data_IF_317844623320
#
_entry.id   IF_317844623320
#
_cell.length_a   1.000
_cell.length_b   1.000
_cell.length_c   1.000
_cell.angle_alpha   90.00
_cell.angle_beta   90.00
_cell.angle_gamma   90.00
#
_symmetry.space_group_name_H-M   'P 1'
#
loop_
_entity.id
_entity.type
_entity.pdbx_description
1 polymer ?
#
# COMPACT_ATOMS: atom_id res chain seq x y z
N UNK A 1 -3.48 -4.23 4.23
CA UNK A 1 -4.86 -3.67 5.01
C UNK A 1 -5.46 -5.14 5.65
N UNK A 2 -6.09 -5.05 6.73
CA UNK A 2 -6.58 -6.35 6.94
C UNK A 2 -7.96 -6.20 6.91
N UNK A 3 -8.79 -5.81 5.72
CA UNK A 3 -10.16 -6.10 5.70
C UNK A 3 -9.98 -6.79 4.25
N UNK A 4 -11.35 -7.28 3.85
CA UNK A 4 -11.31 -8.00 2.36
C UNK A 4 -13.11 -7.86 2.23
N UNK A 5 -13.34 -8.06 0.98
CA UNK A 5 -12.84 -8.83 -0.12
C UNK A 5 -11.66 -7.39 -0.69
N UNK A 6 -10.13 -8.02 -1.29
CA UNK A 6 -9.75 -7.33 -2.06
C UNK A 6 -9.90 -6.68 -2.95
N UNK A 7 -11.29 -7.28 -3.89
CA UNK A 7 -11.59 -6.69 -5.06
C UNK A 7 -12.60 -5.62 -4.88
N UNK A 8 -12.80 -5.38 -3.35
CA UNK A 8 -13.57 -3.60 -3.12
C UNK A 8 -12.93 -3.29 -2.42
N UNK A 9 -11.69 -3.19 -2.82
CA UNK A 9 -10.38 -1.65 -2.58
C UNK A 9 -9.96 -1.18 -3.63
N UNK A 10 -9.63 0.21 -3.84
CA UNK A 10 -9.04 0.30 -4.86
C UNK A 10 -8.12 1.48 -4.57
N UNK A 11 -7.19 1.78 -4.89
CA UNK A 11 -5.88 2.65 -4.39
C UNK A 11 -6.07 3.91 -5.75
N UNK A 12 -6.42 5.06 -5.93
CA UNK A 12 -6.37 6.28 -6.59
C UNK A 12 -5.20 6.85 -5.85
N UNK A 13 -3.89 6.86 -6.85
CA UNK A 13 -2.78 7.37 -7.12
C UNK A 13 -3.01 8.72 -8.35
N UNK A 14 -2.64 9.99 -7.72
CA UNK A 14 -2.64 11.14 -8.82
C UNK A 14 -1.27 11.81 -8.67
N UNK A 15 -0.94 12.05 -10.05
CA UNK A 15 0.75 12.68 -9.86
C UNK A 15 0.10 14.42 -9.41
N UNK A 16 0.77 15.14 -9.03
CA UNK A 16 1.04 16.35 -8.93
C UNK A 16 1.70 17.10 -9.46
N UNK A 17 2.81 16.71 -9.86
CA UNK A 17 3.47 17.60 -11.36
C UNK A 17 3.83 16.32 -12.32
N UNK A 18 4.26 16.52 -13.79
CA UNK A 18 4.61 15.31 -14.40
C UNK A 18 5.67 14.77 -13.94
N UNK A 19 5.36 12.87 -13.93
CA UNK A 19 5.88 12.20 -13.70
C UNK A 19 6.15 11.11 -14.88
N UNK A 20 7.41 10.78 -14.82
CA UNK A 20 8.00 10.09 -15.89
C UNK A 20 9.22 8.86 -15.48
N UNK A 21 9.80 8.70 -16.04
CA UNK A 21 11.32 7.42 -16.32
C UNK A 21 11.99 8.49 -15.29
N UNK A 22 12.56 9.41 -15.35
CA UNK A 22 13.90 10.42 -15.14
C UNK A 22 13.31 10.57 -13.64
N UNK A 23 12.42 10.59 -13.20
CA UNK A 23 11.80 11.45 -11.96
C UNK A 23 11.02 10.24 -10.80
N UNK A 24 11.12 9.07 -11.76
CA UNK A 24 10.28 7.87 -10.89
C UNK A 24 8.82 7.31 -11.03
N UNK A 25 8.23 6.99 -11.86
CA UNK A 25 6.76 7.25 -12.13
C UNK A 25 6.78 5.22 -11.69
N UNK A 26 5.55 5.25 -11.56
CA UNK A 26 5.03 3.80 -10.90
C UNK A 26 5.18 3.13 -12.49
N UNK A 27 5.42 1.60 -11.59
CA UNK A 27 6.23 0.74 -12.47
C UNK A 27 5.18 -0.40 -12.16
N UNK A 28 4.36 -1.19 -12.42
CA UNK A 28 3.06 -1.97 -12.06
C UNK A 28 3.68 -3.36 -13.02
N UNK A 29 3.42 -4.41 -12.34
CA UNK A 29 3.63 -5.89 -13.20
C UNK A 29 1.76 -6.31 -13.42
N UNK A 30 1.50 -6.40 -15.11
CA UNK A 30 -0.18 -6.49 -15.06
C UNK A 30 -0.32 -7.69 -14.80
N UNK A 31 -1.68 -7.82 -14.29
CA UNK A 31 -2.52 -9.37 -14.16
C UNK A 31 -2.18 -9.94 -12.98
N UNK A 32 -0.74 -9.67 -12.07
CA UNK A 32 -0.62 -9.85 -10.44
C UNK A 32 -1.84 -9.42 -9.61
N UNK A 33 -2.71 -9.05 -9.74
CA UNK A 33 -3.76 -8.38 -8.83
C UNK A 33 -4.56 -9.80 -9.09
N UNK A 34 -4.63 -10.44 -9.76
CA UNK A 34 -5.37 -12.02 -9.81
C UNK A 34 -4.75 -12.57 -9.06
N UNK A 35 -3.11 -12.73 -8.51
CA UNK A 35 -3.00 -13.82 -7.68
C UNK A 35 -3.37 -13.45 -6.37
N UNK A 36 -2.01 -14.19 -5.72
CA UNK A 36 -2.44 -13.98 -4.38
C UNK A 36 -1.70 -12.84 -3.34
N UNK A 37 -1.95 -12.76 -2.29
CA UNK A 37 -0.50 -11.83 -1.24
C UNK A 37 0.38 -12.09 -1.16
N UNK A 38 0.96 -11.54 -1.78
CA UNK A 38 2.37 -11.79 -1.85
C UNK A 38 3.74 -11.53 0.09
N UNK A 39 4.29 -12.51 0.46
CA UNK A 39 4.87 -12.46 1.56
C UNK A 39 5.67 -11.02 1.27
N UNK A 40 5.46 -10.09 2.06
CA UNK A 40 6.49 -8.89 2.24
C UNK A 40 7.39 -8.92 3.48
N UNK A 41 8.49 -8.72 3.29
CA UNK A 41 9.89 -8.15 3.86
C UNK A 41 10.49 -7.44 4.01
N UNK A 42 11.45 -7.11 5.06
CA UNK A 42 12.94 -6.40 4.74
C UNK A 42 13.72 -6.68 3.67
N UNK A 43 14.11 -5.38 3.00
CA UNK A 43 15.01 -5.49 1.99
C UNK A 43 16.54 -5.62 3.27
N UNK A 44 17.36 -6.33 2.71
CA UNK A 44 18.40 -7.04 3.25
C UNK A 44 19.47 -5.88 2.74
N UNK A 45 19.25 -4.83 2.61
CA UNK A 45 20.18 -3.75 2.33
C UNK A 45 21.52 -3.95 3.31
N UNK A 46 22.55 -3.27 3.03
CA UNK A 46 23.75 -2.29 3.81
C UNK A 46 23.78 -1.16 4.11
N UNK A 47 23.54 -1.32 5.84
CA UNK A 47 23.34 0.00 6.68
C UNK A 47 21.42 0.20 6.70
N UNK A 48 20.88 -0.97 6.32
CA UNK A 48 19.36 -1.00 6.58
C UNK A 48 18.99 -0.25 6.10
N UNK A 49 16.91 -0.30 6.13
CA UNK A 49 16.12 0.61 5.37
C UNK A 49 15.01 1.66 6.53
N UNK A 50 14.48 2.64 5.98
CA UNK A 50 13.30 2.94 6.81
C UNK A 50 12.39 1.84 7.35
N UNK A 51 12.11 2.06 8.55
CA UNK A 51 10.81 1.36 9.18
C UNK A 51 9.61 1.21 8.04
N UNK A 52 8.93 0.56 8.33
CA UNK A 52 7.92 0.07 7.14
C UNK A 52 8.03 -0.07 5.90
N UNK A 53 9.34 0.21 5.12
CA UNK A 53 9.77 -0.05 3.94
C UNK A 53 10.11 -2.11 3.65
N UNK A 54 8.61 -2.24 3.67
CA UNK A 54 8.93 -3.85 3.23
C UNK A 54 8.76 -3.83 1.53
N UNK A 55 9.15 -4.97 1.26
CA UNK A 55 9.28 -5.39 0.00
C UNK A 55 8.84 -7.49 -0.56
N UNK A 56 8.42 -7.37 -1.77
CA UNK A 56 8.08 -8.60 -2.28
C UNK A 56 9.81 -9.06 -2.98
N UNK A 57 9.87 -10.32 -1.92
CA UNK A 57 11.13 -11.34 -3.10
C UNK A 57 11.44 -12.05 -3.82
N UNK A 58 10.27 -12.44 -3.77
CA UNK A 58 9.61 -14.06 -4.17
C UNK A 58 8.61 -13.63 -5.15
N UNK A 59 8.92 -13.02 -6.25
CA UNK A 59 7.81 -12.68 -7.36
C UNK A 59 8.67 -13.05 -8.94
N UNK A 60 7.75 -13.33 -9.77
CA UNK A 60 8.38 -13.87 -11.01
C UNK A 60 8.58 -12.83 -12.03
N UNK A 61 10.24 -12.08 -11.78
CA UNK A 61 10.61 -11.23 -12.07
C UNK A 61 11.16 -11.37 -13.93
N UNK A 62 10.72 -12.20 -15.14
CA UNK A 62 10.08 -12.09 -15.72
C UNK A 62 9.23 -11.52 -16.20
N UNK A 63 8.06 -11.08 -15.12
CA UNK A 63 6.88 -10.21 -15.78
C UNK A 63 7.03 -9.44 -16.62
N UNK A 64 6.00 -8.92 -17.62
CA UNK A 64 6.10 -7.56 -18.03
C UNK A 64 6.21 -6.57 -17.10
N UNK A 65 7.17 -5.35 -16.97
CA UNK A 65 6.64 -4.01 -15.93
C UNK A 65 6.45 -3.50 -16.98
N UNK A 66 5.31 -2.27 -16.85
CA UNK A 66 5.01 -1.35 -17.56
C UNK A 66 5.05 -0.36 -16.32
N UNK A 67 6.21 0.95 -17.24
CA UNK A 67 6.28 2.13 -16.56
C UNK A 67 4.80 3.03 -16.79
N UNK A 68 4.69 4.17 -15.96
CA UNK A 68 3.26 4.59 -15.94
C UNK A 68 3.58 6.09 -16.02
N UNK A 69 4.31 6.62 -16.90
CA UNK A 69 4.36 7.64 -17.17
C UNK A 69 2.94 8.71 -17.04
N UNK A 70 3.10 9.73 -16.33
CA UNK A 70 2.11 10.76 -16.02
C UNK A 70 1.74 11.90 -16.03
N UNK A 71 1.11 13.19 -16.60
CA UNK A 71 1.06 14.75 -16.20
C UNK A 71 0.22 14.93 -14.94
N UNK A 72 0.41 15.99 -14.91
CA UNK A 72 -0.01 16.68 -13.56
C UNK A 72 -1.63 16.56 -13.75
N UNK A 73 -1.91 15.82 -12.45
CA UNK A 73 -3.46 15.77 -12.80
C UNK A 73 -4.09 14.20 -12.76
N UNK A 74 -3.34 13.56 -13.77
CA UNK A 74 -3.67 12.33 -14.17
C UNK A 74 -3.58 11.57 -12.80
N UNK A 75 -4.44 10.47 -12.74
CA UNK A 75 -4.95 9.10 -11.78
C UNK A 75 -4.75 8.20 -12.37
N UNK A 76 -4.51 7.17 -12.08
CA UNK A 76 -3.98 5.80 -11.96
C UNK A 76 -4.88 5.30 -10.48
N UNK A 77 -5.50 4.41 -11.38
CA UNK A 77 -6.58 3.61 -10.16
C UNK A 77 -6.04 1.92 -10.29
N UNK A 78 -5.50 1.24 -9.27
CA UNK A 78 -5.23 0.33 -9.49
C UNK A 78 -5.48 -0.84 -7.64
N UNK A 79 -5.64 -2.63 -8.18
CA UNK A 79 -5.89 -3.28 -7.37
C UNK A 79 -4.91 -3.25 -6.09
N UNK A 80 -5.14 -3.71 -4.90
CA UNK A 80 -4.49 -3.85 -3.34
C UNK A 80 -3.55 -5.08 -3.93
N UNK A 81 -3.64 -5.68 -4.83
CA UNK A 81 -2.85 -6.99 -5.14
C UNK A 81 -1.50 -6.85 -6.41
N UNK A 82 -1.79 -5.72 -6.74
CA UNK A 82 -0.83 -5.21 -8.31
C UNK A 82 0.01 -5.27 -7.59
N UNK A 83 1.15 -6.22 -8.10
CA UNK A 83 2.47 -5.70 -7.42
C UNK A 83 2.72 -4.19 -8.43
N UNK A 84 3.70 -3.29 -7.77
CA UNK A 84 3.81 -2.22 -8.16
C UNK A 84 5.07 -1.47 -7.18
N UNK A 85 5.95 -0.83 -7.59
CA UNK A 85 6.57 -0.33 -7.31
C UNK A 85 7.34 1.42 -7.86
N UNK A 86 7.83 2.43 -7.09
CA UNK A 86 8.12 3.67 -7.86
C UNK A 86 9.55 3.18 -8.45
N UNK A 87 10.06 3.66 -9.62
CA UNK A 87 11.41 3.81 -9.96
C UNK A 87 11.71 4.95 -9.40
N UNK A 88 13.70 4.90 -9.56
CA UNK A 88 14.53 5.77 -9.11
C UNK A 88 14.07 6.84 -9.69
N UNK A 89 14.27 7.72 -8.73
CA UNK A 89 14.10 9.45 -9.00
C UNK A 89 15.59 9.82 -9.24
N UNK A 90 16.04 10.30 -10.24
CA UNK A 90 17.54 10.30 -10.71
C UNK A 90 17.49 11.91 -10.95
N UNK A 91 16.51 12.97 -10.71
CA UNK A 91 16.77 14.20 -10.61
C UNK A 91 16.98 14.88 -9.39
N UNK A 92 16.94 16.05 -9.38
CA UNK A 92 17.57 16.76 -8.25
C UNK A 92 16.09 17.22 -7.59
N UNK A 93 15.25 17.19 -8.00
CA UNK A 93 14.43 17.72 -7.72
C UNK A 93 13.07 16.08 -6.18
N UNK A 94 12.20 16.75 -5.51
CA UNK A 94 11.22 16.17 -5.27
C UNK A 94 10.21 15.90 -5.56
N UNK A 95 9.99 14.07 -6.20
CA UNK A 95 8.73 13.67 -6.95
C UNK A 95 7.47 14.13 -6.02
N UNK A 96 6.23 14.45 -6.64
CA UNK A 96 4.91 14.50 -5.44
C UNK A 96 3.99 13.57 -6.13
N UNK A 97 3.14 13.31 -5.48
CA UNK A 97 2.10 12.74 -5.49
C UNK A 97 1.07 12.64 -4.43
N UNK A 98 -0.42 12.37 -4.53
CA UNK A 98 -1.14 12.04 -3.60
C UNK A 98 -1.78 10.58 -4.18
N UNK A 99 -2.27 10.06 -2.90
CA UNK A 99 -2.65 8.84 -2.64
C UNK A 99 -3.78 8.45 -1.70
N UNK A 100 -4.74 7.65 -1.94
CA UNK A 100 -5.99 7.23 -1.21
C UNK A 100 -6.71 6.05 -1.70
N UNK A 101 -6.85 5.17 -0.36
CA UNK A 101 -7.50 4.15 -0.71
C UNK A 101 -8.25 3.73 -0.32
N UNK A 102 -9.45 3.32 -0.99
CA UNK A 102 -10.91 3.49 -0.51
C UNK A 102 -10.97 1.83 -0.65
N UNK A 103 -12.33 1.65 0.05
CA UNK A 103 -12.55 0.61 0.74
C UNK A 103 -14.59 0.19 0.45
N UNK A 104 -15.13 -0.51 0.20
CA UNK A 104 -16.35 -0.66 0.11
C UNK A 104 -17.05 -0.92 2.18
N UNK A 105 -17.86 0.23 2.46
CA UNK A 105 -18.22 0.16 3.55
C UNK A 105 -18.84 -1.35 4.01
N UNK A 106 -19.01 -2.19 3.15
CA UNK A 106 -19.44 -3.77 3.26
C UNK A 106 -18.11 -4.52 3.69
N UNK A 107 -17.05 -4.28 3.28
CA UNK A 107 -16.41 -5.06 3.77
C UNK A 107 -16.12 -5.41 5.35
N UNK A 108 -15.52 -6.32 5.57
CA UNK A 108 -15.14 -7.05 6.74
C UNK A 108 -13.69 -6.89 7.51
N UNK A 109 -13.22 -6.55 8.95
CA UNK A 109 -11.81 -7.05 9.04
C UNK A 109 -11.27 -8.51 8.78
N UNK A 110 -10.16 -8.68 9.18
CA UNK A 110 -9.83 -10.11 9.43
C UNK A 110 -8.46 -10.25 10.22
N UNK A 111 -9.04 -11.38 11.19
CA UNK A 111 -7.31 -11.12 11.81
C UNK A 111 -6.36 -12.22 11.19
N UNK A 112 -5.16 -11.64 11.52
CA UNK A 112 -3.99 -11.29 10.55
C UNK A 112 -3.25 -12.62 11.75
N UNK A 113 -3.25 -13.12 12.72
CA UNK A 113 -2.45 -13.72 13.93
C UNK A 113 -2.47 -15.16 12.88
N UNK A 114 -0.81 -15.68 12.70
CA UNK A 114 -0.68 -16.56 11.68
C UNK A 114 -0.63 -16.62 10.11
N UNK A 115 -0.68 -15.70 9.77
CA UNK A 115 -0.84 -15.02 8.17
C UNK A 115 0.56 -14.10 8.28
N UNK A 116 0.55 -14.07 6.87
CA UNK A 116 1.95 -13.37 6.36
C UNK A 116 1.78 -11.65 6.74
N UNK A 117 0.30 -11.27 7.32
CA UNK A 117 0.27 -9.61 7.83
C UNK A 117 0.46 -9.87 8.98
N UNK A 118 1.15 -10.93 9.85
CA UNK A 118 0.95 -10.90 11.04
C UNK A 118 2.31 -9.56 11.53
N UNK A 119 3.86 -10.51 11.35
CA UNK A 119 4.88 -9.16 11.41
C UNK A 119 4.34 -7.63 11.43
N UNK A 120 4.15 -7.51 10.06
CA UNK A 120 4.03 -5.93 9.86
C UNK A 120 2.34 -5.12 11.18
N UNK A 121 1.69 -6.15 11.40
CA UNK A 121 0.84 -5.71 12.01
C UNK A 121 0.82 -5.70 13.33
N UNK A 122 2.16 -6.09 13.86
CA UNK A 122 2.94 -6.21 15.28
C UNK A 122 3.59 -4.84 15.52
N UNK A 123 4.45 -4.28 13.75
CA UNK A 123 5.39 -2.91 13.93
C UNK A 123 4.16 -1.77 13.71
N UNK A 124 2.40 -1.64 13.33
CA UNK A 124 1.88 -0.67 13.40
C UNK A 124 0.88 -0.83 14.57
N UNK A 125 0.85 -1.79 15.53
CA UNK A 125 0.39 -1.58 16.99
C UNK A 125 1.31 -0.99 17.71
N UNK A 126 2.73 -1.44 17.35
CA UNK A 126 3.81 -1.03 18.52
C UNK A 126 3.87 0.64 18.11
N UNK A 127 4.02 1.09 16.87
CA UNK A 127 3.64 2.27 16.46
C UNK A 127 2.27 3.32 17.21
N UNK A 128 1.75 2.80 16.80
CA UNK A 128 0.00 3.73 17.34
C UNK A 128 0.15 3.33 18.91
N UNK A 129 0.45 2.11 19.72
CA UNK A 129 0.53 2.07 21.11
C UNK A 129 1.45 3.48 21.23
N UNK A 130 2.93 3.57 20.63
CA UNK A 130 3.61 4.99 21.29
C UNK A 130 3.17 6.81 20.81
N UNK A 131 2.24 6.37 19.80
CA UNK A 131 1.84 7.40 19.34
C UNK A 131 0.37 7.97 20.26
N UNK A 132 -0.19 7.25 20.44
CA UNK A 132 -1.65 7.76 21.20
C UNK A 132 -1.43 7.45 22.08
N UNK A 133 -0.68 7.01 23.20
CA UNK A 133 0.14 6.42 24.37
C UNK A 133 -1.25 5.36 24.95
N UNK A 134 -1.44 4.40 24.31
CA UNK A 134 -2.50 3.48 25.02
C UNK A 134 -1.96 2.10 25.15
N UNK A 135 -2.24 1.57 26.38
CA UNK A 135 -1.36 0.42 26.79
C UNK A 135 -1.26 -1.39 25.83
N UNK A 136 -2.81 -1.44 24.97
CA UNK A 136 -2.80 -2.41 23.89
C UNK A 136 -3.88 -1.49 22.75
N UNK A 137 -3.81 -2.31 21.70
CA UNK A 137 -4.23 -1.85 20.52
C UNK A 137 -3.99 -2.98 19.37
N UNK A 138 -5.45 -3.49 18.91
CA UNK A 138 -5.32 -4.66 17.65
C UNK A 138 -4.95 -3.94 16.80
N UNK A 139 -4.64 -4.78 15.28
CA UNK A 139 -4.51 -4.24 14.18
C UNK A 139 -5.29 -3.37 13.75
N UNK A 140 -6.17 -4.46 13.92
CA UNK A 140 -7.88 -3.75 12.91
C UNK A 140 -8.34 -2.54 13.93
N UNK A 141 -8.04 -2.23 15.04
CA UNK A 141 -8.80 -1.01 15.93
C UNK A 141 -8.02 0.21 15.59
N UNK A 142 -6.58 -0.12 15.14
CA UNK A 142 -5.60 0.80 14.25
C UNK A 142 -6.40 1.55 13.00
N UNK A 143 -7.06 0.24 12.12
CA UNK A 143 -7.64 0.91 11.08
C UNK A 143 -8.99 1.82 11.53
N UNK A 144 -9.86 0.81 12.01
CA UNK A 144 -11.46 1.46 12.26
C UNK A 144 -10.99 2.81 13.07
N UNK A 145 -9.76 3.34 13.52
CA UNK A 145 -9.56 4.71 14.27
C UNK A 145 -9.61 6.10 13.18
N UNK A 146 -8.64 4.68 11.60
CA UNK A 146 -8.39 5.86 10.83
C UNK A 146 -9.27 5.94 9.85
N UNK A 147 -10.20 4.94 9.41
CA UNK A 147 -11.21 5.06 8.80
C UNK A 147 -12.34 5.71 8.28
N UNK A 148 -12.61 6.48 7.77
CA UNK A 148 -13.53 7.90 7.68
C UNK A 148 -14.95 7.49 6.50
N UNK A 149 -16.19 7.54 6.85
CA UNK A 149 -17.05 7.57 5.71
C UNK A 149 -16.98 8.78 4.74
N UNK A 150 -16.41 8.84 3.57
CA UNK A 150 -16.72 9.83 2.09
C UNK A 150 -17.52 8.97 1.32
N UNK A 151 -18.44 8.21 1.59
CA UNK A 151 -19.92 8.69 0.20
C UNK A 151 -20.76 7.38 1.18
N UNK A 152 -22.22 7.48 1.18
CA UNK A 152 -22.83 6.32 1.73
C UNK A 152 -23.15 6.36 3.09
N UNK A 153 -23.06 4.66 3.59
CA UNK A 153 -23.55 4.70 4.83
C UNK A 153 -22.30 3.84 5.36
N UNK A 154 -21.89 4.29 6.59
CA UNK A 154 -21.32 3.25 7.42
C UNK A 154 -21.67 1.87 7.49
N UNK A 155 -21.30 0.83 7.33
CA UNK A 155 -21.80 -0.54 7.47
C UNK A 155 -21.04 -1.31 8.62
N UNK A 156 -20.14 -1.72 7.87
CA UNK A 156 -18.91 -2.31 8.62
C UNK A 156 -17.45 -2.24 9.03
N UNK A 157 -16.86 -1.31 7.88
CA UNK A 157 -15.69 -0.69 7.69
C UNK A 157 -15.57 0.65 9.18
#
# INVERSE_FOLDING_TARGET
FPFRPADRIVCAWTAMQKVDRTNGCLVVLPGTHKGCLMVHKYPEWEGGVNKMYHGIHDYDKSLPRVHVPMERGDTLFFHPLIIHGSGRNRTEGFRKAISCHYASSDGYYIDIKGTSQEYLGKEVEEIARQRYNIAAVDFKDVWRMRCRLVKGERKNL
#
